data_IF_781833193617
#
_entry.id   IF_781833193617
#
_cell.length_a   1.000
_cell.length_b   1.000
_cell.length_c   1.000
_cell.angle_alpha   90.00
_cell.angle_beta   90.00
_cell.angle_gamma   90.00
#
_symmetry.space_group_name_H-M   'P 1'
#
loop_
_entity.id
_entity.type
_entity.pdbx_description
1 polymer ?
#
# COMPACT_ATOMS: atom_id res chain seq x y z
N UNK A 1 -0.95 1.81 -7.60
CA UNK A 1 -0.88 3.47 -7.85
C UNK A 1 -1.35 2.87 -9.62
N UNK A 2 -3.15 3.48 -9.68
CA UNK A 2 -3.25 3.49 -11.64
C UNK A 2 -2.95 5.03 -12.33
N UNK A 3 -2.98 4.77 -13.07
CA UNK A 3 -2.41 5.78 -13.73
C UNK A 3 -3.63 6.65 -13.95
N UNK A 4 -3.30 8.35 -13.48
CA UNK A 4 -3.95 9.28 -13.23
C UNK A 4 -4.20 9.62 -11.50
N UNK A 5 -4.06 8.75 -10.83
CA UNK A 5 -4.02 8.85 -9.30
C UNK A 5 -2.67 9.14 -8.79
N UNK A 6 -3.31 10.60 -7.71
CA UNK A 6 -1.94 10.57 -6.64
C UNK A 6 -2.24 9.88 -5.95
N UNK A 7 -0.60 9.81 -5.01
CA UNK A 7 -0.32 8.95 -4.20
C UNK A 7 -1.49 8.60 -2.74
N UNK A 8 -1.89 10.19 -2.48
CA UNK A 8 -2.98 9.29 -1.66
C UNK A 8 -4.14 9.25 -1.82
N UNK A 9 -4.70 9.48 -3.02
CA UNK A 9 -5.63 8.45 -3.36
C UNK A 9 -5.71 7.47 -3.93
N UNK A 10 -4.57 6.87 -4.85
CA UNK A 10 -4.56 5.38 -4.62
C UNK A 10 -4.47 4.29 -2.91
N UNK A 11 -3.72 5.58 -2.47
CA UNK A 11 -3.79 4.21 -0.76
C UNK A 11 -4.65 4.61 -0.16
N UNK A 12 -5.65 5.67 -0.12
CA UNK A 12 -6.96 5.79 0.36
C UNK A 12 -8.24 4.50 -0.15
N UNK A 13 -7.94 4.59 -1.66
CA UNK A 13 -8.34 3.47 -2.70
C UNK A 13 -8.13 1.96 -1.78
N UNK A 14 -6.84 1.78 -1.59
CA UNK A 14 -6.25 0.52 -1.35
C UNK A 14 -6.74 -0.18 -0.28
N UNK A 15 -6.75 0.67 0.70
CA UNK A 15 -7.23 0.51 2.20
C UNK A 15 -8.88 -0.03 2.28
N UNK A 16 -9.52 0.78 1.21
CA UNK A 16 -11.11 0.58 1.34
C UNK A 16 -10.85 -0.56 0.56
N UNK A 17 -10.74 -1.24 -0.61
CA UNK A 17 -10.35 -2.21 -1.33
C UNK A 17 -10.03 -3.32 -0.52
N UNK A 18 -9.41 -2.96 0.56
CA UNK A 18 -8.75 -4.45 0.94
C UNK A 18 -9.35 -5.03 2.41
N UNK A 19 -9.89 -3.79 3.18
CA UNK A 19 -10.13 -3.94 4.51
C UNK A 19 -11.57 -3.27 4.65
N UNK A 20 -12.38 -2.69 3.49
CA UNK A 20 -13.52 -1.79 3.69
C UNK A 20 -13.44 -1.11 5.16
N UNK A 21 -12.40 -0.11 4.95
CA UNK A 21 -12.16 0.61 5.82
C UNK A 21 -12.24 2.05 4.89
N UNK A 22 -12.74 3.04 5.47
CA UNK A 22 -12.95 4.46 4.93
C UNK A 22 -11.82 5.26 6.09
N UNK A 23 -10.61 5.83 5.59
CA UNK A 23 -9.45 6.76 6.15
C UNK A 23 -9.05 8.18 5.42
N UNK A 24 -8.89 9.07 6.24
CA UNK A 24 -8.05 10.52 5.56
C UNK A 24 -6.64 10.46 5.96
N UNK A 25 -5.80 10.29 4.63
CA UNK A 25 -4.57 10.63 5.19
C UNK A 25 -4.58 12.18 6.17
N UNK A 26 -3.36 11.86 6.82
CA UNK A 26 -3.22 13.07 7.72
C UNK A 26 -1.99 13.34 7.77
N UNK A 27 -0.64 12.70 7.31
CA UNK A 27 0.86 13.00 6.86
C UNK A 27 1.49 11.41 6.54
N UNK A 28 2.10 12.40 5.68
CA UNK A 28 3.45 11.40 5.64
C UNK A 28 4.80 11.17 6.82
N UNK A 29 4.87 10.07 7.31
CA UNK A 29 5.39 9.25 8.45
C UNK A 29 6.79 8.57 8.48
N UNK A 30 6.86 7.71 7.07
CA UNK A 30 7.89 7.12 6.66
C UNK A 30 8.48 7.55 5.01
N UNK A 31 9.69 7.30 4.78
CA UNK A 31 9.88 6.92 3.53
C UNK A 31 11.25 6.40 4.13
N UNK A 32 11.39 4.96 2.77
CA UNK A 32 11.94 3.71 3.51
C UNK A 32 12.44 3.30 1.73
N UNK A 33 13.66 3.17 1.57
CA UNK A 33 14.21 2.30 0.42
C UNK A 33 14.97 0.93 0.83
N UNK A 34 14.70 0.12 -0.27
CA UNK A 34 14.66 -1.47 -0.11
C UNK A 34 15.99 -1.21 -1.27
N UNK A 35 17.72 -0.60 -1.04
CA UNK A 35 18.32 -0.19 -1.95
C UNK A 35 18.80 -1.86 -2.47
N UNK A 36 18.47 -2.84 -2.38
CA UNK A 36 19.35 -4.32 -2.71
C UNK A 36 17.81 -4.64 -3.32
N UNK A 37 18.61 -5.21 -4.73
CA UNK A 37 17.80 -5.49 -5.77
C UNK A 37 18.05 -7.11 -5.35
N UNK A 38 16.48 -7.66 -5.05
CA UNK A 38 16.52 -9.19 -4.88
C UNK A 38 16.14 -10.06 -5.90
N UNK A 39 16.47 -10.91 -5.91
CA UNK A 39 15.63 -12.04 -6.83
C UNK A 39 14.09 -12.29 -6.52
N UNK A 40 12.79 -12.28 -7.82
CA UNK A 40 11.97 -12.85 -7.19
C UNK A 40 11.77 -13.81 -6.52
N UNK A 41 10.51 -14.56 -6.27
CA UNK A 41 10.38 -15.94 -5.52
C UNK A 41 10.79 -16.80 -7.11
N UNK A 42 10.59 -16.51 -8.16
CA UNK A 42 10.92 -17.45 -9.01
C UNK A 42 12.37 -17.65 -9.52
N UNK A 43 13.20 -17.18 -8.91
CA UNK A 43 14.64 -17.24 -9.06
C UNK A 43 15.30 -17.04 -9.90
N UNK A 44 14.87 -16.04 -10.62
CA UNK A 44 15.08 -15.62 -12.10
C UNK A 44 14.81 -13.96 -12.35
N UNK A 45 13.76 -13.27 -12.07
CA UNK A 45 13.37 -12.21 -12.38
C UNK A 45 14.02 -10.97 -11.06
N UNK A 46 14.69 -9.74 -11.85
CA UNK A 46 15.57 -9.40 -10.89
C UNK A 46 13.94 -7.78 -10.45
N UNK A 47 13.78 -7.89 -9.00
CA UNK A 47 13.30 -7.23 -8.37
C UNK A 47 13.78 -5.25 -8.18
N UNK A 48 13.38 -4.59 -9.15
CA UNK A 48 13.75 -3.23 -8.48
C UNK A 48 14.05 -2.73 -7.32
N UNK A 49 14.94 -1.94 -7.14
CA UNK A 49 14.49 -0.95 -6.04
C UNK A 49 12.86 -0.57 -5.29
N UNK A 50 12.58 -0.87 -4.32
CA UNK A 50 11.31 -0.52 -3.71
C UNK A 50 11.18 0.30 -3.22
N UNK A 51 10.62 1.73 -3.34
CA UNK A 51 10.34 2.81 -2.03
C UNK A 51 8.93 2.69 -1.64
N UNK A 52 9.07 2.44 -0.44
CA UNK A 52 8.01 2.64 0.80
C UNK A 52 7.82 4.08 1.49
N UNK A 53 6.47 4.15 1.04
CA UNK A 53 6.11 5.76 1.94
C UNK A 53 5.47 5.05 2.72
N UNK A 54 4.79 5.49 4.10
CA UNK A 54 4.08 4.87 5.16
C UNK A 54 3.67 6.51 5.54
N UNK A 55 2.00 6.30 5.33
CA UNK A 55 1.67 7.63 6.09
C UNK A 55 0.41 6.88 7.07
N UNK A 56 0.49 7.82 8.12
CA UNK A 56 -0.36 8.05 9.01
C UNK A 56 -1.75 8.83 8.81
N UNK A 57 -2.84 7.85 8.77
CA UNK A 57 -4.56 7.99 8.52
C UNK A 57 -5.39 8.09 9.95
N UNK A 58 -6.15 8.91 9.54
CA UNK A 58 -6.91 9.02 10.33
C UNK A 58 -8.30 8.01 10.37
N UNK A 59 -8.86 7.23 10.90
CA UNK A 59 -10.21 6.09 10.69
C UNK A 59 -11.31 6.89 10.74
N UNK A 60 -12.43 6.66 9.50
CA UNK A 60 -13.14 7.60 9.79
C UNK A 60 -14.41 6.73 9.91
N UNK A 61 -14.23 5.73 8.79
CA UNK A 61 -15.52 4.45 8.81
C UNK A 61 -15.31 3.36 8.72
N UNK A 62 -16.44 2.22 8.91
CA UNK A 62 -16.16 0.78 8.17
C UNK A 62 -15.81 -0.08 9.35
N UNK A 63 -15.76 -1.22 8.89
CA UNK A 63 -15.73 -2.50 10.00
C UNK A 63 -14.37 -3.37 9.06
N UNK A 64 -13.51 -3.85 10.02
CA UNK A 64 -12.59 -4.51 9.11
C UNK A 64 -13.39 -6.18 8.55
N UNK A 65 -12.78 -5.66 7.40
CA UNK A 65 -13.09 -7.26 6.65
C UNK A 65 -11.97 -8.01 6.32
N UNK A 66 -12.16 -9.23 5.41
CA UNK A 66 -10.80 -9.85 4.89
C UNK A 66 -11.42 -10.11 4.01
N UNK A 67 -10.66 -9.47 2.62
CA UNK A 67 -10.64 -9.43 1.04
C UNK A 67 -9.99 -10.75 0.71
N UNK A 68 -10.23 -10.75 -0.34
CA UNK A 68 -9.87 -12.29 -1.29
C UNK A 68 -8.38 -12.14 -1.57
N UNK A 69 -7.42 -10.89 -1.15
CA UNK A 69 -6.24 -10.83 -1.03
C UNK A 69 -5.22 -11.34 0.06
N UNK A 70 -5.66 -10.78 1.15
CA UNK A 70 -5.53 -11.06 2.67
C UNK A 70 -5.11 -13.00 3.16
N UNK A 71 -6.46 -13.87 2.59
CA UNK A 71 -6.86 -14.77 2.21
C UNK A 71 -6.01 -16.02 2.16
N UNK A 72 -5.13 -15.79 1.56
CA UNK A 72 -3.84 -16.64 0.85
C UNK A 72 -2.42 -16.78 1.01
#
# INVERSE_FOLDING_TARGET
MEIGENLEEALVREIKEETDINVTVRCLVGLYSNIQQSTWYDGVTPVPTKLMLDFLCDYVSGEPTTSDETTK
#
